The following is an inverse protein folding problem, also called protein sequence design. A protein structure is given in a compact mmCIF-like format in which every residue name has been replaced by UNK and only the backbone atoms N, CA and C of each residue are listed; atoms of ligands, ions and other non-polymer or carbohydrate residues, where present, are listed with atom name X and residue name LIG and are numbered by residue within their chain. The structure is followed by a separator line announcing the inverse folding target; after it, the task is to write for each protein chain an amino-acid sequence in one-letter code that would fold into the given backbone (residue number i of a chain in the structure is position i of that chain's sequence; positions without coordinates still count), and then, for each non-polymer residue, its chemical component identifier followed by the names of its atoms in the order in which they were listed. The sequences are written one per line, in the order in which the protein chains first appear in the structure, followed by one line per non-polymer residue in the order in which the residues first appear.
data_IF_410193812857
#
_entry.id   IF_410193812857
#
_cell.length_a   1.000
_cell.length_b   1.000
_cell.length_c   1.000
_cell.angle_alpha   90.00
_cell.angle_beta   90.00
_cell.angle_gamma   90.00
#
_symmetry.space_group_name_H-M   'P 1'
#
loop_
_entity.id
_entity.type
_entity.pdbx_description
1 polymer ?
#
# COMPACT_ATOMS: atom_id res chain seq x y z
N UNK A 1 9.55 40.25 45.02
CA UNK A 1 11.09 39.82 44.43
C UNK A 1 10.13 39.48 42.61
N UNK A 2 10.63 39.72 41.83
CA UNK A 2 10.01 39.63 40.40
C UNK A 2 11.97 39.06 39.65
N UNK A 3 11.68 38.17 39.23
CA UNK A 3 12.84 38.00 37.95
C UNK A 3 12.83 36.68 36.87
N UNK A 4 12.41 36.43 35.57
CA UNK A 4 12.35 37.62 34.81
C UNK A 4 11.59 36.73 33.42
N UNK A 5 11.29 37.78 32.62
CA UNK A 5 10.51 37.55 31.11
C UNK A 5 12.16 37.05 30.08
N UNK A 6 11.45 36.02 29.58
CA UNK A 6 12.88 35.64 27.87
C UNK A 6 11.84 36.05 26.68
N UNK A 7 12.22 36.98 26.02
CA UNK A 7 11.50 37.24 24.89
C UNK A 7 12.65 37.10 23.77
N UNK A 8 12.43 36.21 22.72
CA UNK A 8 13.23 35.87 21.69
C UNK A 8 12.64 34.44 21.00
N UNK A 9 11.97 34.83 19.44
CA UNK A 9 12.03 35.61 19.06
C UNK A 9 11.62 34.61 17.13
N UNK A 10 10.65 35.39 16.61
CA UNK A 10 10.27 35.10 15.67
C UNK A 10 11.54 35.05 14.45
N UNK A 11 11.23 33.33 14.03
CA UNK A 11 11.80 33.33 12.52
C UNK A 11 11.24 32.50 11.66
N UNK A 12 10.79 33.07 10.61
CA UNK A 12 10.32 32.97 9.36
C UNK A 12 11.61 31.25 9.19
N UNK A 13 10.84 30.22 8.55
CA UNK A 13 11.55 29.06 7.68
C UNK A 13 11.00 29.32 6.48
N UNK A 14 11.81 29.64 5.38
CA UNK A 14 10.95 29.86 3.77
C UNK A 14 11.01 28.25 3.26
N UNK A 15 10.23 28.72 2.34
CA UNK A 15 10.06 27.06 1.61
C UNK A 15 11.55 27.21 0.53
N UNK A 16 11.58 26.20 0.34
CA UNK A 16 12.39 26.02 -1.30
C UNK A 16 13.92 25.24 -0.16
N UNK A 17 15.06 24.85 -0.85
CA UNK A 17 14.60 23.84 -1.95
C UNK A 17 15.79 22.68 -1.82
N UNK A 18 15.58 21.60 -3.38
CA UNK A 18 16.31 21.17 -3.50
C UNK A 18 18.08 21.28 -2.74
N UNK A 19 18.75 19.94 -2.85
CA UNK A 19 20.47 19.56 -3.23
C UNK A 19 21.40 19.52 -1.59
N UNK A 20 21.80 18.38 -0.72
CA UNK A 20 23.32 18.28 -0.95
C UNK A 20 22.90 16.51 -1.02
N UNK A 21 23.32 15.75 -1.95
CA UNK A 21 23.54 14.38 -1.29
C UNK A 21 25.29 14.43 -1.69
N UNK A 22 25.91 14.41 -0.55
CA UNK A 22 27.19 14.26 -0.24
C UNK A 22 27.55 12.66 -0.53
N UNK A 23 28.28 11.97 -1.43
CA UNK A 23 28.65 10.34 -1.03
C UNK A 23 29.47 10.36 -0.43
N UNK A 24 29.62 9.19 1.11
CA UNK A 24 30.89 8.95 1.15
C UNK A 24 30.84 7.15 1.21
N UNK A 25 31.21 6.90 0.50
CA UNK A 25 31.27 5.03 -0.31
C UNK A 25 31.99 4.44 1.51
N UNK A 26 31.70 3.45 1.79
CA UNK A 26 32.41 2.50 2.45
C UNK A 26 32.19 1.08 2.34
N UNK A 27 33.17 0.84 1.74
CA UNK A 27 32.95 -0.92 1.09
C UNK A 27 32.86 -1.95 2.30
N UNK A 28 32.20 -2.65 1.65
CA UNK A 28 32.11 -4.21 2.66
C UNK A 28 31.57 -5.21 1.51
N UNK A 29 32.71 -6.04 1.11
CA UNK A 29 32.14 -7.35 0.34
C UNK A 29 31.45 -8.39 0.65
N UNK A 30 31.33 -8.84 -0.30
CA UNK A 30 30.93 -9.97 -0.27
C UNK A 30 31.18 -11.71 -0.43
N UNK A 31 31.14 -12.46 0.43
CA UNK A 31 31.10 -13.53 0.67
C UNK A 31 30.18 -14.52 0.04
N UNK A 32 30.42 -15.21 -0.70
CA UNK A 32 29.35 -16.55 -1.49
C UNK A 32 29.37 -17.41 -0.70
N UNK A 33 27.79 -17.73 -0.25
CA UNK A 33 27.40 -19.24 -0.10
C UNK A 33 26.10 -19.29 -0.04
N UNK A 34 25.28 -20.10 -0.96
CA UNK A 34 25.49 -21.98 -0.79
C UNK A 34 24.60 -22.44 0.05
N UNK A 35 24.18 -23.24 0.09
CA UNK A 35 23.29 -24.00 0.32
C UNK A 35 21.89 -23.63 0.70
N UNK A 36 20.49 -24.51 -0.24
CA UNK A 36 19.80 -25.79 -0.53
C UNK A 36 19.02 -25.60 0.81
N UNK A 37 17.76 -25.38 0.50
CA UNK A 37 16.63 -25.56 1.58
C UNK A 37 14.96 -25.57 0.62
N UNK A 38 14.87 -26.97 -0.36
CA UNK A 38 13.84 -27.15 -0.11
C UNK A 38 12.37 -26.50 0.30
N UNK A 39 11.57 -26.21 -0.67
CA UNK A 39 10.15 -25.71 -0.46
C UNK A 39 9.40 -26.46 -1.10
N UNK A 40 8.59 -27.04 -0.90
CA UNK A 40 7.67 -27.93 -1.94
C UNK A 40 6.59 -26.53 -2.14
N UNK A 41 6.80 -25.87 -3.12
CA UNK A 41 5.85 -25.02 -3.94
C UNK A 41 5.78 -25.52 -5.42
N UNK A 42 4.60 -26.52 -6.05
CA UNK A 42 5.07 -27.28 -7.01
C UNK A 42 4.84 -25.84 -8.30
N UNK A 43 6.42 -26.62 -9.15
CA UNK A 43 6.27 -25.61 -10.49
C UNK A 43 5.19 -26.16 -11.30
N UNK A 44 4.18 -25.26 -11.68
CA UNK A 44 2.84 -25.32 -12.63
C UNK A 44 2.49 -24.27 -13.24
N UNK A 45 2.75 -23.64 -14.25
CA UNK A 45 2.13 -22.59 -15.03
C UNK A 45 1.64 -21.36 -14.85
N UNK A 46 1.71 -21.00 -13.89
CA UNK A 46 1.36 -19.35 -12.69
C UNK A 46 2.71 -18.82 -13.33
N UNK A 47 3.66 -18.88 -13.66
CA UNK A 47 4.77 -18.20 -13.47
C UNK A 47 4.72 -17.65 -15.08
N UNK A 48 4.36 -18.00 -16.20
CA UNK A 48 4.15 -18.66 -17.01
C UNK A 48 3.32 -17.16 -17.92
N UNK A 49 1.89 -16.83 -17.05
CA UNK A 49 1.06 -15.81 -17.13
C UNK A 49 1.40 -14.49 -16.50
N UNK A 50 2.72 -14.38 -15.58
CA UNK A 50 3.25 -13.01 -15.12
C UNK A 50 4.71 -12.80 -16.66
N UNK A 51 4.71 -13.52 -17.14
CA UNK A 51 5.84 -13.03 -17.88
C UNK A 51 4.98 -12.92 -19.39
N UNK A 52 3.55 -12.92 -19.25
CA UNK A 52 2.97 -12.73 -21.04
C UNK A 52 2.56 -11.22 -20.70
N UNK A 53 2.25 -10.41 -19.23
CA UNK A 53 2.03 -9.09 -18.84
C UNK A 53 3.17 -8.26 -19.07
N UNK A 54 4.88 -8.62 -19.09
CA UNK A 54 5.64 -8.32 -18.94
C UNK A 54 5.97 -7.63 -20.37
N UNK A 55 5.39 -8.59 -21.38
CA UNK A 55 5.86 -8.56 -22.96
C UNK A 55 5.02 -7.28 -23.44
N UNK A 56 3.65 -6.84 -23.12
CA UNK A 56 2.50 -5.86 -23.04
C UNK A 56 3.22 -4.28 -23.02
N UNK A 57 4.34 -4.14 -21.99
CA UNK A 57 5.06 -3.13 -22.07
C UNK A 57 6.00 -2.02 -22.46
N UNK A 58 6.39 -3.05 -23.70
CA UNK A 58 7.08 -2.42 -24.17
C UNK A 58 7.16 -2.77 -25.85
N UNK A 59 5.92 -1.90 -26.55
CA UNK A 59 5.48 -1.88 -27.66
C UNK A 59 5.82 -1.01 -28.21
N UNK A 60 6.91 -0.73 -28.46
CA UNK A 60 7.50 1.02 -29.40
C UNK A 60 7.64 0.18 -30.86
N UNK A 61 6.91 -0.04 -31.72
CA UNK A 61 7.25 -0.09 -33.36
C UNK A 61 8.19 1.12 -34.52
N UNK A 62 9.36 0.81 -34.13
CA UNK A 62 9.60 1.59 -35.54
C UNK A 62 10.84 0.62 -36.40
N UNK A 63 10.54 0.45 -37.30
CA UNK A 63 11.01 -0.07 -38.69
C UNK A 63 12.75 0.45 -39.13
N UNK A 64 13.69 0.19 -39.78
CA UNK A 64 14.76 0.25 -40.32
C UNK A 64 16.06 0.76 -39.85
N UNK A 65 17.01 0.09 -40.22
CA UNK A 65 18.27 0.58 -41.26
C UNK A 65 19.57 0.63 -40.13
N UNK A 66 20.33 -0.55 -40.71
CA UNK A 66 22.15 -0.57 -40.65
C UNK A 66 22.86 0.71 -39.87
N UNK A 67 23.68 -0.20 -38.96
CA UNK A 67 25.72 0.64 -38.83
C UNK A 67 25.77 1.96 -38.54
N UNK A 68 26.18 2.11 -37.11
CA UNK A 68 27.59 2.25 -37.44
C UNK A 68 28.11 2.26 -35.72
N UNK A 69 28.73 1.60 -34.97
CA UNK A 69 30.14 1.72 -33.51
C UNK A 69 30.56 3.51 -33.55
N UNK A 70 30.28 3.30 -32.14
CA UNK A 70 30.69 4.36 -31.99
C UNK A 70 30.70 4.81 -30.25
N UNK A 71 31.32 4.23 -29.22
CA UNK A 71 31.67 4.73 -28.19
C UNK A 71 31.35 6.01 -27.04
N UNK A 72 30.68 5.24 -26.20
CA UNK A 72 30.98 6.43 -24.82
C UNK A 72 29.45 6.17 -23.59
N UNK A 73 30.23 5.68 -22.79
CA UNK A 73 29.29 6.24 -21.31
C UNK A 73 28.39 5.11 -20.99
N UNK A 74 28.65 3.89 -20.51
CA UNK A 74 28.22 3.06 -19.96
C UNK A 74 27.01 4.18 -18.64
N UNK A 75 26.22 4.66 -18.61
CA UNK A 75 25.07 5.03 -17.83
C UNK A 75 25.27 3.86 -16.77
N UNK A 76 25.60 4.37 -15.38
CA UNK A 76 25.37 3.81 -14.08
C UNK A 76 23.53 3.71 -13.98
N UNK A 77 22.42 3.14 -14.24
CA UNK A 77 21.34 3.09 -14.31
C UNK A 77 20.76 2.32 -12.93
N UNK A 78 21.20 3.14 -11.98
CA UNK A 78 21.37 3.01 -10.24
C UNK A 78 20.31 4.24 -10.19
N UNK A 79 19.07 4.09 -10.71
CA UNK A 79 17.80 5.09 -9.84
C UNK A 79 16.58 4.41 -9.55
N UNK A 80 16.69 4.62 -7.91
CA UNK A 80 15.67 4.60 -7.08
C UNK A 80 13.95 3.95 -8.10
N UNK A 81 13.78 2.35 -7.51
CA UNK A 81 13.04 1.75 -7.50
C UNK A 81 11.68 2.63 -6.83
N UNK A 82 11.79 3.43 -5.35
CA UNK A 82 11.12 4.40 -5.38
C UNK A 82 10.30 5.67 -5.89
N UNK A 83 10.63 6.04 -6.73
CA UNK A 83 10.20 7.07 -7.42
C UNK A 83 9.43 6.72 -8.58
N UNK A 84 8.90 5.77 -9.15
CA UNK A 84 8.26 5.33 -10.20
C UNK A 84 6.59 5.40 -9.60
N UNK A 85 6.51 4.84 -8.29
CA UNK A 85 4.97 4.67 -7.85
C UNK A 85 4.66 5.57 -7.47
N UNK A 86 5.75 6.57 -6.57
CA UNK A 86 5.41 8.37 -6.09
C UNK A 86 5.00 9.37 -7.66
N UNK A 87 5.49 8.60 -8.65
CA UNK A 87 5.15 9.63 -9.93
C UNK A 87 3.63 9.40 -10.79
N UNK A 88 3.44 8.03 -10.40
CA UNK A 88 2.36 7.76 -11.02
C UNK A 88 1.16 7.68 -10.30
N UNK A 89 1.39 8.39 -9.08
CA UNK A 89 0.19 8.55 -8.18
C UNK A 89 0.13 9.70 -8.35
N UNK A 90 1.41 10.77 -8.66
CA UNK A 90 1.18 12.11 -9.09
C UNK A 90 0.74 12.29 -10.45
N UNK A 91 0.86 11.77 -10.99
CA UNK A 91 0.14 12.13 -12.71
C UNK A 91 -1.35 11.37 -12.79
N UNK A 92 -1.91 10.30 -12.01
CA UNK A 92 -3.17 9.76 -11.89
C UNK A 92 -3.95 10.85 -11.30
N UNK A 93 -3.36 12.14 -10.45
CA UNK A 93 -4.10 12.75 -9.87
C UNK A 93 -5.09 14.16 -10.73
N UNK A 94 -4.87 14.03 -12.22
CA UNK A 94 -5.09 15.17 -12.90
C UNK A 94 -6.35 14.71 -12.92
N UNK A 95 -7.40 13.70 -12.75
CA UNK A 95 -8.62 13.88 -12.88
C UNK A 95 -9.44 14.20 -11.68
N UNK A 96 -8.84 14.34 -10.27
CA UNK A 96 -8.92 14.73 -9.22
C UNK A 96 -8.59 16.24 -8.65
N UNK A 97 -8.93 17.11 -9.10
CA UNK A 97 -8.23 18.54 -8.87
C UNK A 97 -8.22 19.05 -7.03
N UNK A 98 -9.08 18.36 -6.04
CA UNK A 98 -10.02 18.78 -5.39
C UNK A 98 -9.70 17.16 -4.43
N UNK A 99 -8.39 16.17 -4.51
CA UNK A 99 -8.99 15.38 -3.33
C UNK A 99 -8.12 15.78 -1.98
N UNK A 100 -8.77 15.55 -0.93
CA UNK A 100 -8.00 16.35 0.08
C UNK A 100 -6.95 15.35 0.69
N UNK A 101 -6.87 14.22 0.37
CA UNK A 101 -6.09 12.98 0.78
C UNK A 101 -4.76 13.06 0.40
N UNK A 102 -4.91 13.85 -0.98
CA UNK A 102 -3.42 13.59 -1.82
C UNK A 102 -2.23 14.14 -0.65
N UNK A 103 -2.08 15.37 -0.59
CA UNK A 103 -0.94 15.79 0.76
C UNK A 103 -0.62 14.50 1.81
N UNK A 104 -1.46 14.27 2.10
CA UNK A 104 -1.32 13.05 3.56
C UNK A 104 -1.25 11.43 3.43
N UNK A 105 -1.15 11.10 2.11
CA UNK A 105 -1.64 9.97 2.01
C UNK A 105 -0.02 9.28 0.85
N UNK A 106 0.90 8.46 1.81
CA UNK A 106 2.14 8.02 1.13
C UNK A 106 1.83 6.65 0.83
N UNK A 107 2.68 6.04 -0.07
CA UNK A 107 3.03 4.72 -0.32
C UNK A 107 3.84 4.02 0.91
N UNK A 108 3.20 2.29 1.35
CA UNK A 108 4.09 1.93 2.42
C UNK A 108 4.14 0.67 1.87
N UNK A 109 5.07 -0.34 2.49
CA UNK A 109 5.57 -1.54 2.13
C UNK A 109 5.27 -2.61 3.45
N UNK A 110 4.23 -2.97 3.45
CA UNK A 110 3.91 -4.41 4.25
C UNK A 110 4.24 -5.26 3.88
N UNK A 111 4.83 -6.00 4.72
CA UNK A 111 5.72 -7.46 5.09
C UNK A 111 4.15 -8.41 4.14
N UNK A 112 4.64 -8.98 3.84
CA UNK A 112 4.11 -10.49 3.72
C UNK A 112 4.21 -11.85 4.33
N UNK A 113 3.73 -11.64 5.96
CA UNK A 113 3.72 -12.97 6.94
C UNK A 113 2.65 -14.00 7.06
N UNK A 114 3.05 -14.54 7.83
CA UNK A 114 2.05 -16.25 7.72
C UNK A 114 0.90 -15.81 8.04
N UNK A 115 0.27 -14.64 8.64
CA UNK A 115 -1.11 -14.05 9.52
C UNK A 115 -1.92 -13.79 8.59
N UNK A 116 -1.95 -13.92 7.08
CA UNK A 116 -2.58 -13.95 6.43
C UNK A 116 -2.27 -14.82 5.31
N UNK A 117 -3.35 -15.40 4.26
CA UNK A 117 -2.97 -16.48 3.43
C UNK A 117 -2.50 -16.15 2.53
N UNK A 118 -2.16 -16.99 1.40
CA UNK A 118 -1.63 -16.50 0.52
C UNK A 118 -2.95 -15.60 -0.70
N UNK A 119 -3.88 -16.83 -0.56
CA UNK A 119 -5.10 -15.97 -1.10
C UNK A 119 -5.66 -14.60 -0.98
N UNK A 120 -5.42 -14.11 0.73
CA UNK A 120 -5.85 -13.52 0.99
C UNK A 120 -4.86 -11.78 0.29
N UNK A 121 -3.59 -12.09 -0.10
CA UNK A 121 -3.03 -11.07 -0.48
C UNK A 121 -2.87 -11.29 -2.04
N UNK A 122 -3.14 -12.47 -2.66
CA UNK A 122 -3.70 -12.39 -4.12
C UNK A 122 -4.89 -11.70 -4.51
N UNK A 123 -5.95 -11.65 -3.56
CA UNK A 123 -7.53 -10.74 -3.66
C UNK A 123 -7.21 -9.38 -3.53
N UNK A 124 -6.31 -9.16 -2.39
CA UNK A 124 -5.81 -7.69 -2.13
C UNK A 124 -5.08 -6.94 -3.51
N UNK A 125 -4.19 -7.80 -4.11
CA UNK A 125 -3.13 -7.39 -5.35
C UNK A 125 -4.45 -7.34 -6.43
N UNK A 126 -5.20 -7.94 -7.11
CA UNK A 126 -5.86 -7.99 -7.75
C UNK A 126 -7.48 -6.85 -7.91
N UNK A 127 -7.76 -6.67 -6.31
CA UNK A 127 -8.90 -5.28 -6.31
C UNK A 127 -7.93 -4.26 -5.69
N UNK A 128 -7.13 -3.95 -5.48
CA UNK A 128 -6.48 -3.11 -5.19
C UNK A 128 -5.49 -2.54 -6.35
N UNK A 129 -4.98 -3.36 -7.33
CA UNK A 129 -4.29 -2.94 -8.05
C UNK A 129 -2.70 -2.93 -7.43
N UNK A 130 -2.88 -3.86 -6.36
CA UNK A 130 -1.17 -3.76 -5.88
C UNK A 130 0.03 -4.65 -6.06
N UNK A 131 1.06 -4.53 -5.92
CA UNK A 131 2.02 -5.50 -6.63
C UNK A 131 2.75 -6.23 -5.21
N UNK A 132 2.79 -7.58 -5.87
CA UNK A 132 3.24 -8.35 -4.73
C UNK A 132 5.01 -8.15 -4.91
N UNK A 133 6.26 -8.01 -4.36
CA UNK A 133 7.69 -8.21 -4.72
C UNK A 133 7.94 -8.86 -3.84
N UNK A 134 9.14 -9.34 -4.60
CA UNK A 134 9.93 -10.32 -4.09
C UNK A 134 11.44 -9.61 -3.51
N UNK A 135 12.40 -9.88 -2.65
CA UNK A 135 13.66 -9.08 -2.67
C UNK A 135 14.50 -10.23 -1.70
N UNK A 136 15.85 -10.35 -2.69
CA UNK A 136 16.70 -11.19 -1.65
C UNK A 136 17.26 -10.28 -0.73
N UNK A 137 17.15 -10.79 0.49
CA UNK A 137 18.24 -10.45 1.32
C UNK A 137 19.33 -11.14 2.18
N UNK A 138 20.14 -10.62 2.84
CA UNK A 138 21.18 -11.70 3.63
C UNK A 138 20.24 -12.70 4.51
N UNK A 139 19.33 -12.41 4.82
CA UNK A 139 18.57 -13.50 5.71
C UNK A 139 17.72 -14.25 4.52
N UNK A 140 17.77 -14.56 3.90
CA UNK A 140 16.36 -14.95 2.72
C UNK A 140 15.96 -14.36 1.70
N UNK A 141 14.70 -14.60 1.38
CA UNK A 141 13.76 -13.99 0.61
C UNK A 141 12.49 -13.28 1.46
N UNK A 142 12.53 -12.05 1.01
CA UNK A 142 11.06 -11.58 1.72
C UNK A 142 10.49 -10.86 0.76
N UNK A 143 9.47 -10.94 0.99
CA UNK A 143 7.67 -10.65 0.16
C UNK A 143 7.13 -9.59 0.78
N UNK A 144 6.92 -8.77 0.09
CA UNK A 144 5.91 -7.59 0.47
C UNK A 144 4.75 -7.00 -0.25
N UNK A 145 3.66 -6.44 0.07
CA UNK A 145 2.60 -6.22 -0.58
C UNK A 145 2.37 -4.22 -0.73
N UNK A 146 2.46 -3.86 -1.36
CA UNK A 146 1.95 -2.04 -1.56
C UNK A 146 0.78 -1.94 -1.08
N UNK A 147 0.64 -1.20 0.06
CA UNK A 147 -0.53 -0.74 0.41
C UNK A 147 -0.26 1.17 1.03
N UNK A 148 -1.07 1.64 1.38
CA UNK A 148 -0.96 3.25 1.59
C UNK A 148 -1.26 3.46 2.69
N UNK A 149 -0.56 4.30 3.43
CA UNK A 149 -0.81 4.90 4.60
C UNK A 149 -1.05 6.66 4.89
N UNK A 150 -2.15 6.49 5.61
CA UNK A 150 -2.67 8.46 5.76
C UNK A 150 -2.05 8.31 6.80
N UNK A 151 -0.65 9.69 7.02
CA UNK A 151 -0.17 10.82 8.31
C UNK A 151 -0.64 11.10 9.09
N UNK A 152 -2.60 11.37 8.77
CA UNK A 152 -2.90 11.91 9.74
C UNK A 152 -3.02 11.42 11.28
N UNK A 153 -2.99 11.33 12.10
CA UNK A 153 -3.23 10.42 13.14
C UNK A 153 -4.56 10.43 13.68
N UNK A 154 -4.89 9.27 13.90
CA UNK A 154 -6.16 8.84 14.60
C UNK A 154 -6.39 9.44 16.42
N UNK A 155 -7.08 9.89 17.00
CA UNK A 155 -7.20 10.19 17.94
C UNK A 155 -7.57 8.74 18.75
N UNK A 156 -7.61 7.88 18.37
CA UNK A 156 -8.26 6.24 18.88
C UNK A 156 -6.59 6.11 19.11
N UNK A 157 -5.86 6.30 18.45
CA UNK A 157 -4.59 5.18 18.88
C UNK A 157 -3.40 5.79 19.79
N UNK A 158 -2.94 4.84 20.21
CA UNK A 158 -1.67 5.54 21.27
C UNK A 158 -0.37 5.08 20.44
N UNK A 159 0.00 3.98 20.04
CA UNK A 159 1.42 3.58 20.42
C UNK A 159 1.82 3.49 18.25
N UNK A 160 0.36 3.41 17.52
CA UNK A 160 0.76 3.54 16.30
C UNK A 160 -0.73 4.19 15.72
N UNK A 161 -0.36 5.70 15.24
CA UNK A 161 -1.63 6.71 15.12
C UNK A 161 -1.90 6.99 14.08
N UNK A 162 -1.13 6.22 13.06
CA UNK A 162 -1.82 6.06 11.49
C UNK A 162 -2.56 5.10 11.16
N UNK A 163 -3.58 5.30 10.16
CA UNK A 163 -3.68 4.33 9.44
C UNK A 163 -3.40 3.73 7.81
N UNK A 164 -3.71 2.79 7.64
CA UNK A 164 -3.28 2.28 6.65
C UNK A 164 -4.66 1.61 5.94
N UNK A 165 -4.47 1.49 4.49
CA UNK A 165 -5.14 0.95 3.51
C UNK A 165 -4.67 0.22 2.41
N UNK A 166 -5.27 -0.60 1.88
CA UNK A 166 -5.13 -1.55 1.18
C UNK A 166 -4.87 -1.39 -0.16
N UNK A 167 -5.70 -0.16 -0.75
CA UNK A 167 -5.14 0.11 -1.81
C UNK A 167 -5.90 1.96 -1.72
N UNK A 168 -5.70 2.88 -2.97
CA UNK A 168 -5.99 3.94 -3.00
C UNK A 168 -6.13 4.51 -4.52
N UNK A 169 -7.37 5.07 -4.61
CA UNK A 169 -8.07 5.34 -6.23
C UNK A 169 -7.39 6.89 -6.33
N UNK A 170 -6.55 7.73 -6.15
CA UNK A 170 -6.78 8.99 -6.20
C UNK A 170 -7.65 9.87 -7.39
N UNK A 171 -8.02 9.48 -8.86
CA UNK A 171 -9.00 10.09 -9.32
C UNK A 171 -10.47 10.00 -8.88
N UNK A 172 -10.41 8.89 -7.73
CA UNK A 172 -12.34 8.94 -7.13
C UNK A 172 -12.20 9.33 -5.89
N UNK A 173 -10.72 10.05 -5.56
CA UNK A 173 -10.43 10.08 -3.72
C UNK A 173 -10.89 9.25 -2.98
N UNK A 174 -10.86 8.33 -2.84
CA UNK A 174 -11.07 6.78 -2.49
C UNK A 174 -10.22 6.15 -2.03
N UNK A 175 -10.36 5.13 -0.76
CA UNK A 175 -9.44 4.39 -0.44
C UNK A 175 -10.31 2.47 -1.09
N UNK A 176 -9.57 2.13 -0.64
CA UNK A 176 -9.91 0.64 -0.49
C UNK A 176 -9.40 -0.09 0.56
N UNK A 177 -10.01 -1.15 1.21
CA UNK A 177 -9.94 -2.11 2.05
C UNK A 177 -10.08 -3.62 1.30
N UNK A 178 -9.50 -4.52 1.26
CA UNK A 178 -10.14 -6.16 1.23
C UNK A 178 -10.13 -6.82 2.75
N UNK A 179 -10.45 -7.98 2.63
CA UNK A 179 -11.28 -8.95 3.83
C UNK A 179 -11.30 -10.34 3.23
N UNK A 180 -10.33 -10.66 3.27
CA UNK A 180 -10.75 -12.29 2.77
C UNK A 180 -10.44 -13.46 3.62
N UNK A 181 -10.74 -14.51 3.75
CA UNK A 181 -10.78 -15.80 4.87
C UNK A 181 -11.22 -15.48 6.57
N UNK A 182 -12.44 -14.69 6.27
CA UNK A 182 -13.16 -14.60 7.52
C UNK A 182 -14.10 -15.80 7.58
N UNK A 183 -13.95 -17.52 7.00
CA UNK A 183 -14.77 -18.22 7.59
C UNK A 183 -15.10 -18.61 8.93
N UNK A 184 -14.07 -18.60 9.37
CA UNK A 184 -13.88 -18.60 10.94
C UNK A 184 -14.71 -17.92 11.99
N UNK A 185 -15.19 -16.85 11.57
CA UNK A 185 -15.96 -16.24 11.84
C UNK A 185 -17.53 -16.43 12.30
N UNK A 186 -17.79 -17.20 11.31
CA UNK A 186 -19.46 -18.20 11.37
C UNK A 186 -19.21 -19.73 11.35
N UNK A 187 -20.42 -19.92 12.04
CA UNK A 187 -20.62 -21.22 12.30
C UNK A 187 -20.84 -21.92 11.03
N UNK A 188 -21.36 -23.32 10.97
CA UNK A 188 -22.02 -23.71 10.18
C UNK A 188 -23.14 -24.01 9.49
N UNK A 189 -24.11 -23.01 9.91
CA UNK A 189 -25.51 -22.28 9.75
C UNK A 189 -25.68 -20.96 9.28
N UNK A 190 -23.82 -20.08 9.29
CA UNK A 190 -23.59 -19.02 8.29
C UNK A 190 -24.19 -17.81 10.13
N UNK A 191 -24.12 -18.30 10.61
CA UNK A 191 -24.49 -17.01 11.89
C UNK A 191 -23.01 -16.98 12.39
N UNK A 192 -23.14 -15.99 12.56
CA UNK A 192 -21.86 -14.91 13.61
C UNK A 192 -21.61 -15.71 14.85
N UNK A 193 -20.17 -16.76 14.96
CA UNK A 193 -19.88 -16.62 16.57
C UNK A 193 -20.11 -15.85 17.74
N UNK A 194 -20.23 -16.12 18.94
CA UNK A 194 -19.96 -15.27 19.86
C UNK A 194 -18.85 -14.12 20.17
N UNK A 195 -18.07 -14.51 19.94
CA UNK A 195 -16.27 -13.72 20.11
C UNK A 195 -16.57 -12.95 19.05
N UNK A 196 -16.87 -12.85 17.37
CA UNK A 196 -17.17 -11.90 16.75
C UNK A 196 -18.38 -11.03 16.69
N UNK A 197 -19.32 -11.44 17.54
CA UNK A 197 -20.35 -10.58 17.56
C UNK A 197 -20.55 -9.43 17.44
N UNK A 198 -19.59 -8.52 18.14
CA UNK A 198 -19.08 -7.76 17.96
C UNK A 198 -18.91 -6.75 16.90
N UNK A 199 -18.18 -7.24 15.99
CA UNK A 199 -17.23 -6.96 14.75
C UNK A 199 -16.01 -6.70 14.66
N UNK A 200 -15.32 -6.91 15.92
CA UNK A 200 -13.92 -7.42 16.15
C UNK A 200 -13.06 -6.26 15.68
N UNK A 201 -11.72 -6.98 14.95
CA UNK A 201 -10.85 -6.23 14.42
C UNK A 201 -11.79 -5.12 13.04
N UNK A 202 -12.62 -5.30 12.46
CA UNK A 202 -13.03 -4.98 11.33
C UNK A 202 -13.48 -3.86 11.47
N UNK A 203 -14.96 -3.82 12.52
CA UNK A 203 -15.20 -2.71 13.14
C UNK A 203 -14.14 -1.27 13.45
N UNK A 204 -13.44 -1.76 14.28
CA UNK A 204 -12.37 -1.03 14.66
C UNK A 204 -11.92 -0.34 13.82
N UNK A 205 -11.47 -0.96 12.62
CA UNK A 205 -11.01 -0.51 11.98
C UNK A 205 -11.32 0.34 10.97
N UNK A 206 -12.56 0.13 10.60
CA UNK A 206 -13.55 0.69 9.42
C UNK A 206 -14.23 2.03 10.23
N UNK A 207 -14.53 1.88 11.99
CA UNK A 207 -14.57 3.38 12.37
C UNK A 207 -13.07 4.47 11.96
N UNK A 208 -12.19 3.80 12.41
CA UNK A 208 -10.97 4.73 12.65
C UNK A 208 -10.89 5.49 11.02
N UNK A 209 -11.04 4.76 9.94
CA UNK A 209 -11.00 5.02 8.46
C UNK A 209 -12.61 5.99 7.84
N UNK A 210 -13.32 5.63 9.10
CA UNK A 210 -14.75 6.17 8.65
C UNK A 210 -14.17 7.93 9.06
N UNK A 211 -13.58 8.07 10.29
CA UNK A 211 -13.07 9.21 11.31
C UNK A 211 -11.77 9.85 10.14
N UNK A 212 -10.94 9.61 9.61
CA UNK A 212 -10.30 9.68 8.85
C UNK A 212 -11.18 10.44 7.26
N UNK A 213 -12.19 9.59 6.79
CA UNK A 213 -13.03 10.10 5.65
C UNK A 213 -13.66 10.98 6.04
N UNK A 214 -14.18 11.34 7.52
CA UNK A 214 -15.34 12.07 7.60
C UNK A 214 -15.15 13.73 8.12
N UNK A 215 -13.75 13.63 9.21
CA UNK A 215 -13.22 14.50 9.95
C UNK A 215 -12.08 15.50 8.97
N UNK A 216 -11.20 14.84 8.79
CA UNK A 216 -10.11 15.36 7.81
C UNK A 216 -10.51 15.45 7.01
N UNK A 217 -10.86 14.78 6.02
CA UNK A 217 -10.46 14.31 4.70
C UNK A 217 -12.30 15.23 4.29
N UNK A 218 -12.72 15.82 5.05
CA UNK A 218 -14.06 16.79 4.96
C UNK A 218 -14.99 15.75 4.06
N UNK A 219 -15.62 14.54 4.28
CA UNK A 219 -16.27 13.40 3.64
C UNK A 219 -16.21 13.70 2.28
N UNK A 220 -14.86 14.12 1.84
CA UNK A 220 -14.94 13.74 0.51
C UNK A 220 -14.32 12.47 -0.23
N UNK A 221 -13.81 11.98 0.76
CA UNK A 221 -12.94 10.55 0.62
C UNK A 221 -13.95 9.36 1.09
N UNK A 222 -14.18 8.02 0.19
CA UNK A 222 -15.09 6.88 1.00
C UNK A 222 -13.68 6.21 1.31
N UNK A 223 -14.01 5.11 1.77
CA UNK A 223 -13.16 3.67 2.10
C UNK A 223 -14.00 2.44 1.52
N UNK A 224 -13.91 2.07 0.29
CA UNK A 224 -14.38 0.56 0.11
C UNK A 224 -14.33 -0.35 0.08
N UNK A 225 -14.57 -1.02 1.10
CA UNK A 225 -14.52 -2.27 1.74
C UNK A 225 -15.02 -3.74 1.28
N UNK A 226 -14.05 -4.45 0.61
CA UNK A 226 -14.63 -5.27 -0.65
C UNK A 226 -14.33 -6.60 -0.18
N UNK A 227 -15.18 -7.87 0.10
CA UNK A 227 -14.98 -8.71 0.73
C UNK A 227 -14.90 -9.87 -0.36
N UNK A 228 -14.21 -11.05 0.11
CA UNK A 228 -14.22 -12.29 -1.10
C UNK A 228 -15.95 -12.98 -0.62
N UNK A 229 -15.92 -12.95 0.64
CA UNK A 229 -16.92 -14.27 1.27
C UNK A 229 -18.22 -13.29 1.68
N UNK A 230 -19.43 -13.93 1.03
CA UNK A 230 -20.83 -12.98 1.06
C UNK A 230 -21.29 -13.25 2.50
N UNK A 231 -21.18 -14.05 3.63
CA UNK A 231 -21.49 -14.08 4.60
C UNK A 231 -20.47 -12.80 5.31
N UNK A 232 -19.38 -12.92 5.29
CA UNK A 232 -18.48 -11.45 5.85
C UNK A 232 -19.32 -9.78 5.43
N UNK A 233 -19.36 -9.83 3.88
CA UNK A 233 -19.82 -8.49 3.18
C UNK A 233 -21.32 -8.73 3.99
N UNK A 234 -22.32 -9.34 4.13
CA UNK A 234 -23.93 -9.11 4.88
C UNK A 234 -23.44 -8.68 6.46
N UNK A 235 -22.82 -9.26 6.89
CA UNK A 235 -22.61 -9.20 8.51
C UNK A 235 -21.82 -7.52 8.50
N UNK A 236 -20.74 -7.21 7.73
CA UNK A 236 -20.02 -6.35 7.68
C UNK A 236 -21.08 -4.81 6.68
N UNK A 237 -22.00 -5.24 5.92
CA UNK A 237 -22.94 -3.95 5.97
C UNK A 237 -23.96 -3.56 6.85
N UNK A 238 -24.16 -4.54 7.52
CA UNK A 238 -24.81 -4.42 8.53
C UNK A 238 -23.96 -3.84 10.22
N UNK A 239 -22.87 -4.14 10.30
CA UNK A 239 -22.76 -3.92 11.67
C UNK A 239 -21.79 -2.43 10.99
N UNK A 240 -21.36 -2.06 9.95
CA UNK A 240 -21.06 -0.11 9.55
C UNK A 240 -22.02 0.61 8.94
N UNK A 241 -23.03 0.19 9.43
CA UNK A 241 -24.33 1.41 9.07
C UNK A 241 -24.40 2.84 9.60
N UNK A 242 -24.08 2.69 10.67
CA UNK A 242 -23.04 4.22 11.11
C UNK A 242 -22.24 4.54 10.56
N UNK A 243 -21.39 4.17 10.01
CA UNK A 243 -20.03 4.61 9.51
C UNK A 243 -20.08 5.30 7.67
N UNK A 244 -20.82 6.33 7.62
CA UNK A 244 -21.24 6.89 6.16
C UNK A 244 -20.10 7.34 5.37
N UNK A 245 -19.25 7.34 5.73
CA UNK A 245 -17.64 7.22 4.39
C UNK A 245 -17.50 5.40 4.29
N UNK A 246 -18.09 4.49 5.20
CA UNK A 246 -17.73 3.26 4.51
C UNK A 246 -18.34 2.48 3.99
N UNK A 247 -18.00 1.91 2.51
CA UNK A 247 -18.78 1.42 2.01
C UNK A 247 -18.60 0.16 1.85
N UNK A 248 -19.30 -1.21 1.46
CA UNK A 248 -19.26 -2.14 1.33
C UNK A 248 -19.91 -3.13 0.00
N UNK A 249 -18.91 -4.04 -0.16
CA UNK A 249 -18.86 -4.49 -1.72
C UNK A 249 -18.67 -5.66 -1.52
N UNK A 250 -19.96 -6.79 -2.03
CA UNK A 250 -18.75 -8.21 -2.09
C UNK A 250 -18.30 -8.36 -3.52
N UNK A 251 -17.44 -8.81 -3.39
CA UNK A 251 -16.26 -9.03 -4.73
C UNK A 251 -15.57 -10.53 -5.09
N UNK A 252 -15.42 -10.78 -6.27
CA UNK A 252 -15.63 -12.22 -6.29
C UNK A 252 -13.88 -12.39 -7.43
#
# INVERSE_FOLDING_TARGET
MPVPLIIAGAGLMTLGGLAAVTHEASKIGFPSSSGSGDDEWGNTSYEDKIREYESIAIGGEFDDEEKKRGNNQGAAVGATAGASVGVAAIEASKGCQDCPAIPYIVPHQNDITNTRTPNAYAYQARICNTQIRTVDTPAGQMRYIDEWKCTIPVPTRTLNPLVEFDGWKPDECNFIETKDNFDFAFDKDGNVKSFFSKGGKPLKQASEQNWLCEFPLKKKSYSDWHFSQKNMYLFCTRIFQSLPQIRTHHTT
#
